data_IF_342136523752
#
_entry.id   IF_342136523752
#
_cell.length_a   1.000
_cell.length_b   1.000
_cell.length_c   1.000
_cell.angle_alpha   90.00
_cell.angle_beta   90.00
_cell.angle_gamma   90.00
#
_symmetry.space_group_name_H-M   'P 1'
#
loop_
_entity.id
_entity.type
_entity.pdbx_description
1 polymer ?
#
# COMPACT_ATOMS: atom_id res chain seq x y z
N UNK A 1 16.79 3.21 23.56
CA UNK A 1 18.19 2.35 22.93
C UNK A 1 16.94 2.48 21.36
N UNK A 2 17.53 3.08 20.14
CA UNK A 2 16.62 3.60 18.84
C UNK A 2 17.26 2.35 18.23
N UNK A 3 16.50 1.38 17.41
CA UNK A 3 17.27 -0.04 16.38
C UNK A 3 18.20 1.40 15.31
N UNK A 4 19.27 0.91 15.40
CA UNK A 4 20.01 1.51 13.97
C UNK A 4 19.39 0.86 12.67
N UNK A 5 18.86 1.34 11.88
CA UNK A 5 17.95 1.45 10.31
C UNK A 5 16.73 0.92 10.91
N UNK A 6 16.01 0.90 11.65
CA UNK A 6 14.61 0.54 11.37
C UNK A 6 13.62 0.13 10.41
N UNK A 7 13.39 -0.99 10.53
CA UNK A 7 12.24 -1.86 9.53
C UNK A 7 11.11 -0.78 9.51
N UNK A 8 10.21 0.20 8.89
CA UNK A 8 9.41 0.79 9.09
C UNK A 8 8.31 0.62 8.16
N UNK A 9 7.27 -0.04 8.98
CA UNK A 9 5.87 -0.56 8.67
C UNK A 9 5.03 0.85 8.43
N UNK A 10 4.23 0.90 7.27
CA UNK A 10 2.99 1.66 7.45
C UNK A 10 1.90 0.90 7.85
N UNK A 11 1.20 0.99 8.86
CA UNK A 11 -0.10 0.44 9.23
C UNK A 11 -1.22 0.61 8.51
N UNK A 12 -1.15 1.66 7.44
CA UNK A 12 -2.21 1.82 6.48
C UNK A 12 -2.30 2.83 5.66
N UNK A 13 -2.29 2.73 4.57
CA UNK A 13 -2.30 3.69 3.53
C UNK A 13 -3.40 3.79 2.10
N UNK A 14 -3.77 4.81 2.16
CA UNK A 14 -4.98 5.05 0.83
C UNK A 14 -4.34 5.35 -0.29
N UNK A 15 -3.90 5.22 -1.22
CA UNK A 15 -3.05 5.91 -2.46
C UNK A 15 -4.18 5.67 -4.20
N UNK A 16 -3.97 6.33 -4.71
CA UNK A 16 -4.43 5.76 -5.89
C UNK A 16 -2.91 5.22 -6.75
N UNK A 17 -3.14 3.80 -6.12
CA UNK A 17 -1.47 2.96 -6.44
C UNK A 17 -1.18 3.03 -7.65
N UNK A 18 0.04 3.58 -7.89
CA UNK A 18 1.05 3.50 -9.41
C UNK A 18 2.31 2.96 -8.86
N UNK A 19 3.19 2.25 -9.85
CA UNK A 19 4.87 2.80 -9.60
C UNK A 19 5.15 3.54 -9.33
N UNK A 20 4.77 4.94 -9.84
CA UNK A 20 5.27 6.05 -9.42
C UNK A 20 4.84 6.30 -7.98
N UNK A 21 3.46 6.26 -7.46
CA UNK A 21 3.65 6.33 -5.96
C UNK A 21 4.57 5.64 -4.91
N UNK A 22 4.35 4.13 -5.51
CA UNK A 22 5.58 3.26 -4.46
C UNK A 22 6.97 3.62 -4.81
N UNK A 23 7.33 4.79 -5.39
CA UNK A 23 8.61 4.82 -5.68
C UNK A 23 8.55 6.05 -4.96
N UNK A 24 7.78 6.60 -4.93
CA UNK A 24 7.22 8.33 -3.77
C UNK A 24 7.58 7.47 -2.34
N UNK A 25 6.37 6.43 -1.71
CA UNK A 25 6.59 6.01 -0.47
C UNK A 25 8.12 5.72 -0.22
N UNK A 26 8.11 4.92 -0.94
CA UNK A 26 9.88 4.07 -0.36
C UNK A 26 11.13 5.30 -0.28
N UNK A 27 10.64 6.23 -1.12
CA UNK A 27 11.99 7.47 -1.10
C UNK A 27 11.66 7.95 0.17
N UNK A 28 10.40 7.93 1.13
CA UNK A 28 10.13 8.38 2.08
C UNK A 28 11.03 7.62 3.57
N UNK A 29 11.18 5.94 3.24
CA UNK A 29 11.96 5.39 3.91
C UNK A 29 11.02 4.59 4.86
N UNK A 30 9.78 4.38 3.71
CA UNK A 30 8.95 3.35 4.62
C UNK A 30 9.60 2.33 3.66
N UNK A 31 9.50 0.53 4.67
CA UNK A 31 9.79 -0.48 4.32
C UNK A 31 8.59 -1.48 3.43
N UNK A 32 7.81 -1.42 4.75
CA UNK A 32 6.13 -2.40 3.92
C UNK A 32 4.61 -1.28 4.54
N UNK A 33 3.95 -1.58 3.74
CA UNK A 33 2.54 -0.75 3.73
C UNK A 33 1.96 -1.63 3.67
N UNK A 34 0.43 -1.33 4.31
CA UNK A 34 -0.80 -1.87 4.13
C UNK A 34 -1.22 -1.47 3.27
N UNK A 35 -1.58 -1.46 2.42
CA UNK A 35 -2.04 -0.82 0.94
C UNK A 35 -3.64 -1.71 0.90
N UNK A 36 -4.15 -0.11 0.96
CA UNK A 36 -5.81 -0.24 0.70
C UNK A 36 -5.99 -0.32 -0.49
N UNK A 37 -6.99 -0.82 -1.02
CA UNK A 37 -6.81 -1.76 -2.46
C UNK A 37 -8.50 -1.34 -2.85
N UNK A 38 -9.39 -1.09 -1.90
CA UNK A 38 -11.01 -0.86 -2.06
C UNK A 38 -11.35 -0.04 -0.58
N UNK A 39 -12.31 0.70 -0.87
CA UNK A 39 -13.17 1.40 0.54
C UNK A 39 -14.50 1.41 0.25
N UNK A 40 -14.93 1.84 -0.82
CA UNK A 40 -16.79 1.72 -0.68
C UNK A 40 -17.78 1.33 -1.58
N UNK A 41 -16.35 -0.25 -2.26
CA UNK A 41 -17.14 -1.06 -3.08
C UNK A 41 -18.16 -1.97 -2.91
N UNK A 42 -19.34 -2.18 -3.18
CA UNK A 42 -20.08 -3.51 -2.98
C UNK A 42 -18.98 -5.13 -3.37
N UNK A 43 -20.01 -6.03 -3.05
CA UNK A 43 -18.97 -6.73 -2.71
C UNK A 43 -18.44 -7.02 -4.32
N UNK A 44 -19.16 -7.42 -5.49
CA UNK A 44 -18.18 -7.66 -6.44
C UNK A 44 -17.54 -6.54 -6.84
N UNK A 45 -17.45 -5.66 -6.59
CA UNK A 45 -16.28 -4.05 -6.59
C UNK A 45 -15.52 -4.32 -6.40
N UNK A 46 -15.39 -4.82 -4.76
CA UNK A 46 -14.28 -5.31 -4.38
C UNK A 46 -13.49 -6.70 -4.69
N UNK A 47 -14.28 -7.67 -4.52
CA UNK A 47 -13.12 -8.66 -5.63
C UNK A 47 -12.74 -7.97 -7.04
N UNK A 48 -13.26 -7.79 -7.53
CA UNK A 48 -12.48 -6.62 -8.52
C UNK A 48 -11.12 -5.95 -8.36
N UNK A 49 -11.43 -5.36 -7.19
CA UNK A 49 -10.39 -4.56 -6.85
C UNK A 49 -8.95 -5.24 -6.15
N UNK A 50 -9.20 -6.55 -5.46
CA UNK A 50 -8.46 -7.62 -5.11
C UNK A 50 -7.77 -8.00 -6.51
N UNK A 51 -8.61 -8.74 -7.42
CA UNK A 51 -7.86 -9.22 -8.28
C UNK A 51 -7.11 -8.18 -9.41
N UNK A 52 -7.53 -6.79 -9.86
CA UNK A 52 -6.56 -5.99 -10.30
C UNK A 52 -5.24 -5.28 -9.54
N UNK A 53 -5.57 -5.65 -8.00
CA UNK A 53 -4.19 -5.72 -7.01
C UNK A 53 -3.30 -6.97 -7.39
N UNK A 54 -3.77 -8.09 -7.30
CA UNK A 54 -3.03 -9.21 -7.53
C UNK A 54 -1.95 -8.99 -8.95
N UNK A 55 -2.37 -8.14 -9.81
CA UNK A 55 -1.75 -7.85 -11.43
C UNK A 55 -1.14 -6.81 -11.26
N UNK A 56 -1.15 -6.10 -10.46
CA UNK A 56 -0.10 -4.52 -9.77
C UNK A 56 1.51 -4.91 -9.89
#
# INVERSE_FOLDING_TARGET
MSLENPLVVDGLEINDWSRPVVEQVRSGGVDVVHATCGVWEDMAGTMTRIGSWRHF
#
